data_IF_186857173255
#
_entry.id   IF_186857173255
#
_cell.length_a   1.000
_cell.length_b   1.000
_cell.length_c   1.000
_cell.angle_alpha   90.00
_cell.angle_beta   90.00
_cell.angle_gamma   90.00
#
_symmetry.space_group_name_H-M   'P 1'
#
loop_
_entity.id
_entity.type
_entity.pdbx_description
1 polymer ?
#
# COMPACT_ATOMS: atom_id res chain seq x y z
N UNK A 1 19.05 -25.24 -3.07
CA UNK A 1 19.40 -24.27 -3.92
C UNK A 1 19.19 -23.12 -2.72
N UNK A 2 19.41 -22.00 -2.75
CA UNK A 2 19.21 -21.06 -1.29
C UNK A 2 17.95 -20.17 -1.57
N UNK A 3 16.51 -20.44 -0.90
CA UNK A 3 15.72 -19.49 -0.57
C UNK A 3 15.99 -18.76 -0.05
N UNK A 4 17.11 -17.91 0.06
CA UNK A 4 17.34 -17.12 1.17
C UNK A 4 16.64 -15.72 0.56
N UNK A 5 16.17 -15.05 -0.25
CA UNK A 5 15.22 -14.00 -0.38
C UNK A 5 14.29 -13.93 0.59
N UNK A 6 14.24 -14.13 2.08
CA UNK A 6 13.77 -13.89 3.25
C UNK A 6 13.44 -12.47 2.87
N UNK A 7 12.13 -12.10 2.51
CA UNK A 7 11.37 -10.29 2.05
C UNK A 7 10.99 -10.46 3.34
N UNK A 8 11.41 -10.12 4.84
CA UNK A 8 10.96 -9.56 5.89
C UNK A 8 9.68 -8.75 5.34
N UNK A 9 8.06 -9.13 5.98
CA UNK A 9 7.02 -8.39 5.95
C UNK A 9 6.99 -7.38 6.84
N UNK A 10 6.85 -6.25 6.66
CA UNK A 10 6.92 -5.10 7.68
C UNK A 10 5.54 -5.27 8.54
N UNK A 11 5.93 -5.25 9.71
CA UNK A 11 5.45 -4.74 11.13
C UNK A 11 3.53 -3.97 10.40
N UNK A 12 3.81 -2.95 10.04
CA UNK A 12 2.84 -2.16 9.54
C UNK A 12 1.75 -3.01 8.62
N UNK A 13 2.26 -3.77 7.65
CA UNK A 13 1.50 -4.69 7.18
C UNK A 13 1.29 -5.95 7.47
N UNK A 14 2.20 -6.75 8.68
CA UNK A 14 1.17 -7.28 9.53
C UNK A 14 -0.14 -7.37 9.87
N UNK A 15 0.28 -5.71 10.64
CA UNK A 15 -1.06 -5.34 11.27
C UNK A 15 -2.32 -5.36 10.45
N UNK A 16 -2.45 -4.87 9.21
CA UNK A 16 -3.18 -5.59 7.90
C UNK A 16 -3.90 -6.73 7.98
N UNK A 17 -3.24 -7.60 8.11
CA UNK A 17 -3.19 -9.14 7.98
C UNK A 17 -3.52 -9.71 9.22
N UNK A 18 -3.86 -8.55 10.45
CA UNK A 18 -3.98 -9.57 12.00
C UNK A 18 -5.27 -9.27 12.39
N UNK A 19 -6.32 -10.30 12.29
CA UNK A 19 -7.50 -10.08 12.95
C UNK A 19 -7.34 -9.05 14.82
N UNK A 20 -8.64 -9.29 14.92
CA UNK A 20 -8.81 -7.89 16.51
C UNK A 20 -8.01 -8.69 17.34
N UNK A 21 -7.52 -9.85 17.46
CA UNK A 21 -7.46 -10.85 18.36
C UNK A 21 -5.95 -11.15 17.98
N UNK A 22 -5.42 -10.22 16.83
CA UNK A 22 -3.99 -10.15 16.40
C UNK A 22 -3.43 -11.64 16.06
N UNK A 23 -4.52 -12.55 15.62
CA UNK A 23 -4.15 -13.84 14.48
C UNK A 23 -3.91 -13.30 12.84
N UNK A 24 -2.89 -13.56 12.50
CA UNK A 24 -2.54 -13.65 11.32
C UNK A 24 -4.15 -14.40 9.90
N UNK A 25 -4.35 -13.53 9.73
CA UNK A 25 -5.45 -13.66 8.58
C UNK A 25 -4.61 -14.66 7.10
N UNK A 26 -4.62 -15.97 7.18
CA UNK A 26 -4.03 -16.81 6.08
C UNK A 26 -2.64 -17.59 6.53
N UNK A 27 -1.62 -18.26 5.60
CA UNK A 27 -0.17 -18.71 6.29
C UNK A 27 0.63 -17.05 6.01
N UNK A 28 1.73 -17.41 6.40
CA UNK A 28 2.98 -16.58 6.20
C UNK A 28 3.44 -16.06 4.90
N UNK A 29 3.05 -17.47 3.60
CA UNK A 29 3.44 -17.47 2.60
C UNK A 29 2.69 -16.38 2.07
N UNK A 30 1.15 -16.30 2.05
CA UNK A 30 0.32 -15.76 1.43
C UNK A 30 0.14 -13.89 1.86
N UNK A 31 0.73 -13.87 3.07
CA UNK A 31 0.28 -12.17 3.54
C UNK A 31 2.15 -12.29 2.91
N UNK A 32 2.90 -12.89 2.55
CA UNK A 32 4.24 -11.99 1.89
C UNK A 32 3.98 -12.17 0.55
N UNK A 33 3.24 -13.21 0.26
CA UNK A 33 3.00 -12.76 -2.02
C UNK A 33 1.93 -11.45 -2.08
N UNK A 34 1.46 -11.48 -0.93
CA UNK A 34 0.68 -10.23 -0.96
C UNK A 34 1.14 -8.94 -0.63
N UNK A 35 2.08 -8.78 0.40
CA UNK A 35 2.99 -7.93 0.26
C UNK A 35 3.91 -7.41 -0.79
N UNK A 36 4.68 -8.75 -1.26
CA UNK A 36 5.23 -8.07 -2.40
C UNK A 36 3.94 -7.50 -3.36
N UNK A 37 3.24 -7.92 -3.69
CA UNK A 37 2.42 -7.56 -4.81
C UNK A 37 1.82 -6.29 -4.69
N UNK A 38 1.67 -5.80 -3.00
CA UNK A 38 1.28 -4.23 -2.84
C UNK A 38 2.36 -3.39 -2.99
N UNK A 39 4.03 -4.06 -2.61
CA UNK A 39 5.41 -3.26 -2.69
C UNK A 39 5.28 -2.61 -4.12
N UNK A 40 4.96 -3.61 -5.11
CA UNK A 40 5.46 -3.37 -6.68
C UNK A 40 4.35 -2.91 -7.17
N UNK A 41 3.08 -2.80 -6.67
CA UNK A 41 2.08 -1.68 -6.70
C UNK A 41 2.64 -0.80 -6.28
N UNK A 42 2.88 -0.13 -5.29
CA UNK A 42 3.00 1.12 -5.06
C UNK A 42 4.62 1.82 -5.35
N UNK A 43 5.49 0.90 -5.92
CA UNK A 43 6.68 1.29 -7.05
C UNK A 43 6.14 1.43 -7.93
N UNK A 44 5.26 0.83 -8.62
CA UNK A 44 4.78 1.04 -10.30
C UNK A 44 4.19 2.51 -9.98
N UNK A 45 3.20 3.16 -9.10
CA UNK A 45 2.49 4.27 -8.91
C UNK A 45 4.08 5.66 -8.62
N UNK A 46 5.16 5.23 -8.43
CA UNK A 46 5.93 6.07 -8.21
C UNK A 46 6.26 7.13 -9.15
N UNK A 47 6.58 6.47 -10.79
CA UNK A 47 6.74 7.12 -11.77
C UNK A 47 5.23 8.00 -12.09
N UNK A 48 4.21 7.68 -11.69
CA UNK A 48 3.00 8.32 -12.45
C UNK A 48 2.68 8.93 -11.54
N UNK A 49 3.04 9.40 -10.09
CA UNK A 49 2.79 10.25 -9.49
C UNK A 49 3.48 11.62 -9.17
N UNK A 50 4.51 11.26 -9.48
CA UNK A 50 5.31 12.34 -10.01
C UNK A 50 4.86 12.94 -11.64
N UNK A 51 3.86 12.38 -12.27
CA UNK A 51 3.79 12.74 -13.63
C UNK A 51 2.31 13.32 -13.11
N UNK A 52 1.41 12.80 -12.04
CA UNK A 52 0.25 14.00 -11.97
C UNK A 52 0.87 14.89 -11.23
N UNK A 53 1.70 14.99 -10.48
CA UNK A 53 2.04 15.85 -9.15
C UNK A 53 2.49 17.25 -9.93
N UNK A 54 2.77 17.31 -11.50
CA UNK A 54 3.39 18.78 -11.86
C UNK A 54 2.27 19.10 -12.23
N UNK A 55 0.99 18.67 -12.33
CA UNK A 55 -0.47 19.69 -12.43
C UNK A 55 -0.93 19.62 -11.22
N UNK A 56 -0.53 19.10 -10.58
CA UNK A 56 -1.83 18.95 -9.08
C UNK A 56 -1.11 19.94 -8.43
N UNK A 57 -2.27 20.32 -7.12
CA UNK A 57 -1.98 21.87 -6.40
C UNK A 57 -1.53 21.39 -4.73
N UNK A 58 -1.62 20.20 -4.58
CA UNK A 58 -0.79 19.45 -3.36
C UNK A 58 -0.76 18.46 -4.10
N UNK A 59 0.73 17.39 -2.63
CA UNK A 59 0.79 16.11 -3.01
C UNK A 59 0.13 15.10 -2.20
N UNK A 60 -1.11 15.97 -1.33
CA UNK A 60 -2.05 15.25 -0.81
C UNK A 60 -3.24 15.18 -1.61
N UNK A 61 -3.48 15.96 -2.76
CA UNK A 61 -4.58 15.53 -3.97
C UNK A 61 -4.55 14.48 -4.79
N UNK A 62 -2.64 14.43 -4.71
CA UNK A 62 -2.54 13.35 -5.64
C UNK A 62 -2.53 12.17 -5.36
N UNK A 63 -2.37 12.08 -3.63
CA UNK A 63 -2.35 10.81 -3.17
C UNK A 63 -4.03 10.43 -3.00
N UNK A 64 -4.71 11.18 -2.69
CA UNK A 64 -5.97 11.16 -2.54
C UNK A 64 -6.41 10.84 -3.65
N UNK A 65 -6.28 11.23 -5.06
CA UNK A 65 -6.27 10.91 -5.63
C UNK A 65 -6.26 9.21 -6.72
N UNK A 66 -5.40 8.79 -6.19
CA UNK A 66 -4.52 7.27 -6.14
C UNK A 66 -5.56 6.29 -5.42
N UNK A 67 -5.86 6.62 -4.05
CA UNK A 67 -6.21 6.31 -3.38
C UNK A 67 -7.70 6.07 -3.42
N UNK A 68 -8.51 6.72 -4.24
CA UNK A 68 -9.76 6.47 -4.71
C UNK A 68 -9.46 5.59 -6.03
N UNK A 69 -8.73 5.46 -6.66
CA UNK A 69 -8.58 5.15 -7.93
C UNK A 69 -8.09 3.35 -7.41
N UNK A 70 -7.63 3.21 -6.26
CA UNK A 70 -7.10 1.78 -5.29
C UNK A 70 -8.26 1.37 -4.72
N UNK A 71 -9.32 2.10 -4.10
CA UNK A 71 -10.29 1.78 -3.77
C UNK A 71 -11.22 1.01 -4.77
N UNK A 72 -11.21 1.38 -6.02
CA UNK A 72 -12.01 0.88 -7.26
C UNK A 72 -11.67 -1.28 -6.89
N UNK A 73 -12.80 -2.12 -7.64
CA UNK A 73 -12.83 -2.97 -7.26
C UNK A 73 -11.76 -3.68 -8.06
N UNK A 74 -11.52 -2.90 -9.50
CA UNK A 74 -11.12 -3.57 -10.52
C UNK A 74 -9.18 -3.57 -9.79
N UNK A 75 -8.82 -2.47 -8.92
CA UNK A 75 -7.68 -2.60 -8.23
C UNK A 75 -7.38 -4.21 -7.74
N UNK A 76 -8.18 -4.99 -7.17
CA UNK A 76 -8.39 -6.27 -6.79
C UNK A 76 -7.89 -6.17 -5.11
N UNK A 77 -7.64 -4.88 -4.60
CA UNK A 77 -7.70 -4.85 -3.31
C UNK A 77 -8.48 -4.05 -2.27
N UNK A 78 -8.44 -4.83 -1.18
CA UNK A 78 -9.12 -4.63 -0.02
C UNK A 78 -8.64 -2.63 0.17
N UNK A 79 -9.73 -2.04 1.12
CA UNK A 79 -9.82 -0.43 1.57
C UNK A 79 -8.40 -0.72 2.15
N UNK A 80 -8.04 -1.55 3.37
CA UNK A 80 -6.89 -1.46 3.52
C UNK A 80 -5.65 -1.42 3.42
N UNK A 81 -5.61 -2.22 2.20
CA UNK A 81 -4.56 -2.50 1.40
C UNK A 81 -4.42 -1.47 0.45
N UNK A 82 -5.24 -0.97 -0.21
CA UNK A 82 -5.04 0.16 -0.73
C UNK A 82 -5.15 1.56 0.00
N UNK A 83 -4.98 2.03 1.40
CA UNK A 83 -4.72 2.63 2.38
C UNK A 83 -3.02 2.59 2.63
N UNK A 84 -3.00 1.37 2.84
CA UNK A 84 -1.55 0.96 2.84
C UNK A 84 -0.45 1.14 1.53
N UNK A 85 -0.93 0.79 0.08
CA UNK A 85 -0.04 1.25 -1.09
C UNK A 85 -0.62 2.52 -1.15
N UNK A 86 -1.37 3.46 -0.52
CA UNK A 86 -0.96 4.86 -1.02
C UNK A 86 -0.05 5.59 0.04
N UNK A 87 -0.21 5.22 1.21
CA UNK A 87 1.29 5.42 2.70
C UNK A 87 2.32 5.06 1.84
N UNK A 88 2.90 4.12 1.37
CA UNK A 88 4.05 3.22 0.92
C UNK A 88 4.56 3.88 -0.29
N UNK A 89 4.00 4.67 -1.20
CA UNK A 89 3.60 5.39 -2.43
C UNK A 89 4.06 6.80 -1.78
N UNK A 90 3.17 7.14 -0.55
CA UNK A 90 4.10 8.67 0.11
C UNK A 90 5.82 8.46 0.44
N UNK A 91 5.47 7.58 1.15
CA UNK A 91 6.99 7.02 1.78
C UNK A 91 8.12 7.02 0.41
N UNK A 92 8.15 6.16 -0.65
CA UNK A 92 8.64 6.39 -1.43
C UNK A 92 9.24 7.57 -2.11
N UNK A 93 7.89 8.37 -2.62
CA UNK A 93 8.16 10.09 -2.58
C UNK A 93 8.88 10.50 -1.96
N UNK A 94 8.94 10.38 -0.73
CA UNK A 94 9.44 11.25 0.57
C UNK A 94 7.96 12.07 0.57
N UNK A 95 7.08 11.72 0.32
CA UNK A 95 6.16 13.07 0.80
C UNK A 95 5.07 12.94 2.17
N UNK A 96 4.19 13.85 2.50
CA UNK A 96 3.84 13.56 3.54
C UNK A 96 2.55 12.77 3.48
N UNK A 97 2.20 12.20 4.41
CA UNK A 97 1.10 10.53 4.36
C UNK A 97 -0.21 11.94 4.08
N UNK A 98 -0.98 11.70 3.45
CA UNK A 98 -2.07 11.95 3.52
C UNK A 98 -3.91 11.79 4.61
N UNK A 99 -4.05 12.74 4.88
CA UNK A 99 -5.41 12.14 5.95
C UNK A 99 -6.01 11.46 5.29
N UNK A 100 -5.96 10.15 5.22
CA UNK A 100 -7.00 8.95 4.69
C UNK A 100 -7.83 8.89 5.74
N UNK A 101 -8.96 8.25 5.69
CA UNK A 101 -10.27 8.36 6.54
C UNK A 101 -10.04 6.89 7.14
N UNK A 102 -10.32 6.96 8.10
CA UNK A 102 -10.28 5.59 9.07
C UNK A 102 -11.54 4.46 8.18
N UNK A 103 -10.57 3.33 8.30
CA UNK A 103 -11.22 2.17 7.55
C UNK A 103 -12.62 1.78 8.73
N UNK A 104 -13.29 1.79 8.12
CA UNK A 104 -14.95 1.07 8.91
C UNK A 104 -15.16 -0.35 9.01
#
# INVERSE_FOLDING_TARGET
>A
MQDDNQIVVPPSFLALRQDAQGRLRGTPAEVRERYEWCEDMAASLVERAQQVYQGAPSEASVLQGFHAALRHPEAGLSAAEARWVTLRLAELLGWHGPALPAED
#
